data_IF_571533767163
#
_entry.id   IF_571533767163
#
_cell.length_a   1.000
_cell.length_b   1.000
_cell.length_c   1.000
_cell.angle_alpha   90.00
_cell.angle_beta   90.00
_cell.angle_gamma   90.00
#
_symmetry.space_group_name_H-M   'P 1'
#
loop_
_entity.id
_entity.type
_entity.pdbx_description
1 polymer ?
#
# COMPACT_ATOMS: atom_id res chain seq x y z
N UNK A 1 -27.80 -41.14 -30.31
CA UNK A 1 -27.42 -39.99 -30.22
C UNK A 1 -27.01 -39.70 -31.13
N UNK A 2 -27.70 -38.87 -32.18
CA UNK A 2 -27.06 -38.49 -33.57
C UNK A 2 -26.20 -37.64 -33.74
N UNK A 3 -24.57 -37.58 -35.38
CA UNK A 3 -23.81 -37.38 -35.07
C UNK A 3 -23.58 -35.98 -35.14
N UNK A 4 -24.66 -35.08 -35.38
CA UNK A 4 -24.69 -33.39 -34.87
C UNK A 4 -24.80 -33.34 -33.30
N UNK A 5 -25.39 -34.24 -32.64
CA UNK A 5 -25.80 -34.22 -31.06
C UNK A 5 -24.22 -34.21 -30.74
N UNK A 6 -23.70 -34.96 -30.88
CA UNK A 6 -22.12 -34.84 -30.57
C UNK A 6 -20.98 -34.02 -30.70
N UNK A 7 -21.34 -33.26 -32.13
CA UNK A 7 -20.60 -32.38 -32.67
C UNK A 7 -20.85 -31.08 -31.50
N UNK A 8 -22.25 -31.30 -31.72
CA UNK A 8 -22.65 -29.72 -30.85
C UNK A 8 -22.24 -30.32 -29.32
N UNK A 9 -22.54 -30.98 -28.91
CA UNK A 9 -21.55 -31.16 -27.41
C UNK A 9 -20.24 -31.08 -27.46
N UNK A 10 -19.50 -31.15 -28.18
CA UNK A 10 -18.07 -31.33 -28.42
C UNK A 10 -17.40 -29.91 -28.38
N UNK A 11 -18.31 -29.21 -29.01
CA UNK A 11 -18.49 -27.76 -29.78
C UNK A 11 -18.77 -26.70 -28.54
N UNK A 12 -19.59 -26.78 -27.39
CA UNK A 12 -20.10 -26.41 -26.22
C UNK A 12 -19.01 -26.87 -25.34
N UNK A 13 -18.34 -27.87 -25.26
CA UNK A 13 -17.26 -28.42 -24.35
C UNK A 13 -16.22 -27.34 -24.46
N UNK A 14 -15.89 -27.36 -25.50
CA UNK A 14 -14.88 -26.28 -26.31
C UNK A 14 -14.68 -25.09 -25.74
N UNK A 15 -15.97 -24.34 -26.22
CA UNK A 15 -16.01 -23.04 -25.75
C UNK A 15 -16.35 -23.12 -24.21
N UNK A 16 -16.91 -24.03 -23.38
CA UNK A 16 -16.20 -23.82 -21.80
C UNK A 16 -15.14 -23.74 -21.29
N UNK A 17 -14.37 -24.71 -22.03
CA UNK A 17 -13.05 -24.50 -21.53
C UNK A 17 -12.33 -23.81 -22.17
N UNK A 18 -12.81 -22.88 -22.87
CA UNK A 18 -11.54 -21.46 -23.68
C UNK A 18 -12.47 -20.62 -22.12
N UNK A 19 -13.39 -20.79 -22.03
CA UNK A 19 -14.34 -19.55 -21.46
C UNK A 19 -13.93 -20.14 -19.83
N UNK A 20 -13.29 -21.02 -19.27
CA UNK A 20 -12.67 -21.33 -17.99
C UNK A 20 -11.23 -20.92 -18.07
N UNK A 21 -10.22 -20.86 -18.76
CA UNK A 21 -9.49 -20.97 -19.12
C UNK A 21 -9.40 -18.94 -19.01
N UNK A 22 -9.77 -18.52 -19.98
CA UNK A 22 -10.14 -16.80 -20.12
C UNK A 22 -9.91 -16.29 -18.60
N UNK A 23 -11.61 -16.90 -17.62
CA UNK A 23 -11.38 -16.56 -16.38
C UNK A 23 -10.50 -16.68 -15.63
N UNK A 24 -9.62 -17.53 -15.28
CA UNK A 24 -8.95 -18.55 -14.99
C UNK A 24 -7.65 -16.91 -15.15
N UNK A 25 -7.32 -17.10 -16.01
CA UNK A 25 -6.20 -15.95 -16.66
C UNK A 25 -6.44 -14.64 -16.16
N UNK A 26 -7.77 -14.51 -16.41
CA UNK A 26 -8.10 -12.71 -15.45
C UNK A 26 -8.14 -12.94 -13.89
N UNK A 27 -8.92 -13.65 -13.73
CA UNK A 27 -8.23 -14.16 -12.05
C UNK A 27 -6.57 -14.39 -11.34
N UNK A 28 -6.16 -14.77 -12.49
CA UNK A 28 -4.13 -14.71 -11.67
C UNK A 28 -3.95 -13.14 -12.06
N UNK A 29 -4.32 -12.43 -13.42
CA UNK A 29 -4.20 -10.90 -13.02
C UNK A 29 -4.57 -10.38 -12.55
N UNK A 30 -5.76 -10.39 -11.43
CA UNK A 30 -6.56 -10.17 -10.86
C UNK A 30 -5.88 -9.69 -9.62
N UNK A 31 -5.47 -10.64 -9.16
CA UNK A 31 -4.61 -11.45 -7.67
C UNK A 31 -3.34 -11.03 -7.76
N UNK A 32 -2.32 -10.43 -9.36
CA UNK A 32 -1.46 -10.29 -9.24
C UNK A 32 -1.56 -8.52 -9.00
N UNK A 33 -2.31 -8.17 -9.68
CA UNK A 33 -2.55 -6.73 -9.43
C UNK A 33 -3.05 -5.99 -8.52
N UNK A 34 -3.86 -6.79 -7.95
CA UNK A 34 -4.86 -6.27 -6.77
C UNK A 34 -4.58 -6.32 -5.47
N UNK A 35 -3.49 -7.79 -5.49
CA UNK A 35 -3.27 -8.53 -3.86
C UNK A 35 -2.32 -7.96 -3.52
N UNK A 36 -2.19 -7.63 -2.45
CA UNK A 36 -1.16 -7.12 -1.57
C UNK A 36 -0.35 -8.20 -0.90
N UNK A 37 1.05 -8.62 -1.10
CA UNK A 37 1.41 -9.49 -0.38
C UNK A 37 1.98 -9.27 1.03
N UNK A 38 2.31 -9.60 1.85
CA UNK A 38 2.81 -9.21 3.16
C UNK A 38 3.89 -8.99 3.30
N UNK A 39 4.31 -7.86 3.59
CA UNK A 39 6.10 -7.28 3.93
C UNK A 39 6.01 -7.20 4.93
N UNK A 40 7.25 -7.86 5.42
CA UNK A 40 7.98 -8.29 6.77
C UNK A 40 8.52 -6.73 7.38
N UNK A 41 7.83 -6.71 8.45
CA UNK A 41 8.56 -5.32 9.04
C UNK A 41 9.94 -5.67 9.77
N UNK A 42 10.78 -4.36 9.63
CA UNK A 42 12.19 -3.86 9.90
C UNK A 42 12.98 -4.34 8.50
N UNK A 43 13.22 -4.45 6.96
CA UNK A 43 14.08 -4.38 5.90
C UNK A 43 13.96 -3.00 5.89
N UNK A 44 15.22 -2.72 5.32
CA UNK A 44 15.17 -1.51 4.42
C UNK A 44 15.07 -0.93 3.22
N UNK A 45 14.56 0.12 3.51
CA UNK A 45 14.62 0.76 1.86
C UNK A 45 15.37 0.02 0.29
N UNK A 46 15.34 -0.70 -0.47
CA UNK A 46 15.69 -1.17 -1.32
C UNK A 46 16.27 -0.19 -2.66
N UNK A 47 17.21 0.98 -2.07
CA UNK A 47 17.50 2.07 -2.99
C UNK A 47 18.13 1.66 -4.17
N UNK A 48 17.75 2.53 -5.39
CA UNK A 48 17.95 1.79 -6.69
C UNK A 48 19.47 2.09 -6.63
N UNK A 49 20.18 1.16 -7.41
CA UNK A 49 21.62 1.75 -7.55
C UNK A 49 21.69 1.96 -9.42
N UNK A 50 21.59 3.29 -8.91
CA UNK A 50 21.59 4.32 -10.40
C UNK A 50 22.77 5.63 -10.14
N UNK A 51 22.85 6.12 -10.71
CA UNK A 51 23.75 7.62 -10.77
C UNK A 51 22.59 8.14 -9.86
N UNK A 52 21.65 8.39 -10.21
CA UNK A 52 20.77 9.39 -9.55
C UNK A 52 20.77 9.03 -8.42
N UNK A 53 20.48 7.82 -7.06
CA UNK A 53 20.84 7.89 -6.20
C UNK A 53 22.71 7.96 -5.62
N UNK A 54 23.00 7.51 -6.54
CA UNK A 54 24.08 6.97 -6.03
C UNK A 54 24.95 7.87 -4.31
N UNK A 55 24.79 9.40 -4.89
CA UNK A 55 25.63 10.26 -4.01
C UNK A 55 24.75 10.43 -2.41
N UNK A 56 23.46 9.91 -3.10
CA UNK A 56 22.59 10.01 -1.30
C UNK A 56 22.41 8.92 -0.51
N UNK A 57 22.79 7.81 -1.51
CA UNK A 57 22.56 6.08 -0.50
C UNK A 57 22.53 6.15 0.47
N UNK A 58 24.09 6.40 1.24
CA UNK A 58 24.38 6.51 2.37
C UNK A 58 23.87 7.71 3.34
N UNK A 59 23.14 8.48 2.93
CA UNK A 59 22.16 9.64 3.68
C UNK A 59 20.81 8.97 3.84
N UNK A 60 20.48 8.61 2.75
CA UNK A 60 18.81 7.89 2.40
C UNK A 60 18.88 6.78 3.28
N UNK A 61 19.75 5.56 3.58
CA UNK A 61 19.89 4.63 4.70
C UNK A 61 19.95 5.20 5.59
N UNK A 62 21.14 6.22 6.12
CA UNK A 62 20.94 6.92 7.87
C UNK A 62 19.94 7.59 8.46
N UNK A 63 19.50 8.13 7.39
CA UNK A 63 17.87 8.85 7.50
C UNK A 63 16.72 7.86 7.83
N UNK A 64 16.63 6.58 7.02
CA UNK A 64 15.49 5.90 7.28
C UNK A 64 16.07 4.72 8.61
N UNK A 65 17.06 4.46 8.70
CA UNK A 65 18.01 3.54 10.71
C UNK A 65 17.08 4.62 11.28
N UNK A 66 17.10 6.09 11.44
CA UNK A 66 17.19 6.73 12.47
C UNK A 66 15.84 6.97 12.41
N UNK A 67 14.83 7.07 11.36
CA UNK A 67 13.17 7.16 11.42
C UNK A 67 12.82 6.11 12.09
N UNK A 68 13.67 4.83 11.70
CA UNK A 68 12.51 3.53 12.94
C UNK A 68 12.84 3.59 14.13
N UNK A 69 14.01 4.64 14.64
CA UNK A 69 14.20 4.65 16.13
C UNK A 69 13.23 5.31 16.53
N UNK A 70 12.47 5.89 16.05
CA UNK A 70 11.88 7.51 16.46
C UNK A 70 10.81 6.78 16.98
N UNK A 71 10.38 7.24 18.53
CA UNK A 71 9.14 7.09 18.90
C UNK A 71 7.79 7.40 18.25
N UNK A 72 6.94 6.74 18.37
CA UNK A 72 5.34 7.02 17.50
C UNK A 72 4.27 7.02 18.32
N UNK A 73 2.92 7.36 18.01
CA UNK A 73 1.82 6.83 18.62
C UNK A 73 1.33 6.17 17.32
N UNK A 74 0.93 4.66 17.66
CA UNK A 74 -0.61 3.85 17.08
C UNK A 74 -1.91 4.58 17.30
N UNK A 75 -2.20 4.88 15.91
CA UNK A 75 -3.29 5.36 15.48
C UNK A 75 -4.13 4.57 14.32
N UNK A 76 -5.17 4.44 14.76
CA UNK A 76 -6.68 3.53 13.86
C UNK A 76 -7.54 4.21 13.59
N UNK A 77 -7.70 4.78 12.49
CA UNK A 77 -9.04 5.20 12.20
C UNK A 77 -10.23 3.85 11.04
N UNK A 78 -11.56 4.55 11.36
CA UNK A 78 -12.63 3.36 10.25
C UNK A 78 -12.58 4.53 9.28
N UNK A 79 -12.41 3.97 8.43
CA UNK A 79 -12.29 3.94 6.98
C UNK A 79 -14.10 4.04 6.54
N UNK A 80 -14.75 4.72 5.32
CA UNK A 80 -16.12 4.74 5.05
C UNK A 80 -16.96 3.18 5.14
N UNK A 81 -16.29 2.55 4.61
CA UNK A 81 -16.23 1.00 4.12
C UNK A 81 -16.60 -0.03 5.94
N UNK A 82 -15.96 1.10 6.54
CA UNK A 82 -15.66 0.02 7.95
C UNK A 82 -14.21 -0.85 8.02
N UNK A 83 -13.78 -0.20 7.31
CA UNK A 83 -12.10 -1.21 7.52
C UNK A 83 -11.34 -0.32 8.47
N UNK A 84 -10.68 -1.37 9.35
CA UNK A 84 -9.73 -0.08 10.65
C UNK A 84 -8.63 -0.05 9.63
N UNK A 85 -7.91 1.49 9.77
CA UNK A 85 -7.26 1.79 8.85
C UNK A 85 -5.91 2.15 9.78
N UNK A 86 -4.44 1.83 9.77
CA UNK A 86 -3.60 2.11 10.68
C UNK A 86 -3.15 3.35 10.02
N UNK A 87 -2.44 3.77 10.78
CA UNK A 87 -1.15 5.00 11.09
C UNK A 87 -0.03 5.29 12.45
N UNK A 88 1.26 5.47 11.80
CA UNK A 88 1.92 6.12 12.41
C UNK A 88 2.17 7.43 13.12
N UNK A 89 1.65 8.26 14.22
CA UNK A 89 1.89 9.49 14.74
C UNK A 89 3.05 10.16 15.51
N UNK A 90 3.58 10.83 14.64
CA UNK A 90 5.10 11.58 15.61
C UNK A 90 4.70 13.00 15.43
N UNK A 91 4.64 13.20 17.26
CA UNK A 91 4.37 14.59 17.40
C UNK A 91 5.18 15.21 17.94
N UNK A 92 5.83 16.63 16.99
CA UNK A 92 7.24 17.41 17.23
C UNK A 92 6.24 18.65 18.41
N UNK A 93 5.53 19.16 17.66
CA UNK A 93 4.58 20.24 19.32
C UNK A 93 2.92 20.69 19.03
N UNK A 94 2.19 20.85 19.89
CA UNK A 94 0.62 21.00 19.73
C UNK A 94 1.17 22.32 18.39
N UNK A 95 0.33 22.45 17.95
CA UNK A 95 0.07 23.73 16.83
C UNK A 95 1.17 23.57 15.95
N UNK A 96 2.05 22.65 15.44
CA UNK A 96 3.13 22.10 14.71
C UNK A 96 1.86 21.84 13.24
N UNK A 97 2.20 22.32 12.27
CA UNK A 97 1.02 22.00 11.00
C UNK A 97 1.78 20.97 10.75
N UNK A 98 0.63 20.04 9.83
CA UNK A 98 0.71 18.22 9.83
C UNK A 98 1.28 17.83 8.42
N UNK A 99 1.94 16.84 8.07
CA UNK A 99 2.38 16.35 7.16
C UNK A 99 1.70 14.72 7.06
N UNK A 100 0.96 14.76 6.15
CA UNK A 100 0.19 13.21 6.08
C UNK A 100 0.96 12.19 4.97
N UNK A 101 1.87 11.30 5.10
CA UNK A 101 2.31 10.63 4.18
C UNK A 101 1.70 9.24 3.67
N UNK A 102 1.68 9.21 2.50
CA UNK A 102 0.96 8.12 1.95
C UNK A 102 2.29 7.35 1.17
N UNK A 103 2.53 5.82 1.32
CA UNK A 103 3.33 5.24 0.41
C UNK A 103 2.76 4.51 -0.77
N UNK A 104 3.76 4.03 -1.81
CA UNK A 104 3.52 3.68 -3.29
C UNK A 104 2.70 2.15 -2.94
N UNK A 105 2.47 2.36 -4.58
CA UNK A 105 2.10 0.99 -4.95
C UNK A 105 2.91 -0.66 -4.49
N UNK A 106 1.80 -1.21 -3.01
CA UNK A 106 2.94 -2.41 -2.80
C UNK A 106 3.97 -2.27 -2.00
N UNK A 107 4.07 -1.41 -1.35
CA UNK A 107 4.70 -0.94 0.09
C UNK A 107 4.23 -0.75 1.19
N UNK A 108 4.90 -0.22 1.91
CA UNK A 108 4.62 -0.03 3.64
C UNK A 108 4.70 1.56 3.96
N UNK A 109 4.17 2.20 4.62
CA UNK A 109 4.75 3.52 5.15
C UNK A 109 6.21 3.81 5.55
N UNK A 110 6.19 3.22 6.43
CA UNK A 110 7.32 3.64 6.99
C UNK A 110 8.93 3.11 6.68
N UNK A 111 8.75 2.15 5.16
CA UNK A 111 9.77 1.48 4.33
C UNK A 111 9.97 2.62 3.51
N UNK A 112 9.29 3.05 3.06
CA UNK A 112 9.10 3.71 1.40
C UNK A 112 9.21 5.59 2.18
N UNK A 113 9.06 5.54 3.07
CA UNK A 113 8.53 7.54 3.66
C UNK A 113 9.79 7.86 4.75
N UNK A 114 10.62 6.55 5.13
CA UNK A 114 11.79 6.91 6.24
C UNK A 114 12.57 8.46 6.14
N UNK A 115 13.00 8.13 5.00
CA UNK A 115 13.86 9.30 5.23
C UNK A 115 13.01 10.56 4.61
N UNK A 116 12.21 10.87 4.17
CA UNK A 116 10.74 12.07 4.13
C UNK A 116 10.61 12.04 5.69
N UNK A 117 10.05 11.18 6.25
CA UNK A 117 9.91 11.38 7.43
C UNK A 117 10.61 11.99 8.47
N UNK A 118 12.28 11.23 8.59
CA UNK A 118 13.05 12.24 9.41
C UNK A 118 13.22 13.58 8.73
N UNK A 119 13.47 13.96 7.83
CA UNK A 119 13.12 15.27 7.56
C UNK A 119 11.98 16.42 7.64
N UNK A 120 11.15 15.56 7.61
CA UNK A 120 10.02 16.35 8.07
C UNK A 120 9.38 16.75 9.95
N UNK A 121 9.89 15.65 10.49
CA UNK A 121 10.27 15.94 12.36
C UNK A 121 11.04 16.68 12.55
N UNK A 122 12.47 17.14 11.43
CA UNK A 122 13.50 17.61 12.10
C UNK A 122 13.19 19.25 11.88
N UNK A 123 12.48 19.20 10.25
CA UNK A 123 11.72 20.87 10.20
C UNK A 123 10.61 21.12 10.75
N UNK A 124 10.27 20.38 12.20
CA UNK A 124 9.16 20.85 13.02
C UNK A 124 7.73 20.73 12.31
N UNK A 125 7.61 20.03 11.63
CA UNK A 125 6.04 19.16 11.41
C UNK A 125 6.09 17.82 12.09
N UNK A 126 4.40 17.98 12.82
CA UNK A 126 3.86 16.57 12.92
C UNK A 126 3.72 15.58 11.60
N UNK A 127 3.94 14.81 12.32
CA UNK A 127 3.71 13.81 10.59
C UNK A 127 2.92 12.37 10.91
N UNK A 128 1.77 12.05 10.09
CA UNK A 128 1.25 11.08 10.06
C UNK A 128 1.61 10.19 8.77
N UNK A 129 2.10 9.01 9.32
CA UNK A 129 2.53 7.91 8.59
C UNK A 129 1.91 6.95 8.40
N UNK A 130 0.76 6.83 7.23
CA UNK A 130 -0.18 6.04 6.89
C UNK A 130 0.41 4.62 6.15
N UNK A 131 -0.30 3.42 6.75
CA UNK A 131 -0.70 2.24 6.08
C UNK A 131 -1.95 2.33 4.75
N UNK A 132 -2.00 2.38 3.87
CA UNK A 132 -3.08 2.47 3.04
C UNK A 132 -3.94 1.20 3.33
N UNK A 133 -5.14 1.11 3.06
CA UNK A 133 -6.23 -0.52 2.93
C UNK A 133 -4.79 -1.43 1.93
N UNK A 134 -5.73 -2.48 2.62
CA UNK A 134 -4.71 -3.92 2.42
C UNK A 134 -3.31 -3.70 2.59
N UNK A 135 -2.60 -2.94 3.53
CA UNK A 135 -1.46 -2.68 3.40
C UNK A 135 -0.78 -2.76 5.38
N UNK A 136 0.19 -3.08 5.04
CA UNK A 136 0.75 -3.04 6.62
C UNK A 136 -0.28 -3.98 7.48
N UNK A 137 -0.20 -2.42 8.68
CA UNK A 137 -1.37 -3.08 9.55
C UNK A 137 -2.80 -2.79 9.43
N UNK A 138 -3.42 -1.93 8.16
CA UNK A 138 -4.42 -1.77 8.08
C UNK A 138 -4.85 -2.59 7.27
N UNK A 139 -6.34 -2.50 7.47
CA UNK A 139 -7.57 -3.47 7.48
C UNK A 139 -7.82 -3.78 5.84
N UNK A 140 -8.38 -4.45 5.09
CA UNK A 140 -8.56 -5.44 3.74
C UNK A 140 -7.70 -6.09 3.27
N UNK A 141 -7.89 -6.50 1.45
CA UNK A 141 -7.81 -7.37 1.00
C UNK A 141 -7.04 -7.26 -0.15
N UNK A 142 -7.52 -5.89 -0.80
CA UNK A 142 -7.02 -5.72 -2.44
C UNK A 142 -7.25 -4.12 -2.11
N UNK A 143 -6.21 -3.58 -2.80
CA UNK A 143 -5.88 -2.26 -3.17
C UNK A 143 -6.87 -1.71 -4.36
N UNK A 144 -7.20 -0.30 -4.64
CA UNK A 144 -7.82 -0.11 -6.03
C UNK A 144 -7.46 1.13 -6.73
N UNK A 145 -6.19 0.77 -6.38
CA UNK A 145 -5.77 2.24 -7.60
C UNK A 145 -6.35 3.80 -7.12
N UNK A 146 -6.46 4.06 -6.23
CA UNK A 146 -6.45 5.33 -5.74
C UNK A 146 -8.51 5.85 -5.64
N UNK A 147 -8.97 4.74 -6.04
CA UNK A 147 -10.71 4.26 -6.24
C UNK A 147 -10.95 4.80 -4.22
N UNK A 148 -10.90 3.78 -3.70
CA UNK A 148 -11.29 3.79 -2.27
C UNK A 148 -10.46 4.38 -1.36
N UNK A 149 -9.46 4.46 -1.97
CA UNK A 149 -7.41 5.51 -1.23
C UNK A 149 -7.70 6.73 -0.93
N UNK A 150 -8.10 8.09 -2.36
CA UNK A 150 -8.74 8.83 -1.95
C UNK A 150 -10.21 9.00 -1.24
N UNK A 151 -10.64 8.03 -0.56
CA UNK A 151 -11.62 8.51 0.18
C UNK A 151 -10.70 8.32 1.70
N UNK A 152 -10.24 7.25 2.03
CA UNK A 152 -9.40 6.97 2.78
C UNK A 152 -8.75 8.26 3.27
N UNK A 153 -8.08 9.06 2.46
CA UNK A 153 -6.79 9.81 2.67
C UNK A 153 -7.95 11.28 3.53
N UNK A 154 -9.01 11.70 2.71
CA UNK A 154 -10.31 12.46 3.34
C UNK A 154 -10.42 11.87 5.17
N UNK A 155 -10.89 10.61 5.12
CA UNK A 155 -10.71 10.29 6.94
C UNK A 155 -9.68 10.88 7.22
N UNK A 156 -8.29 10.60 7.03
CA UNK A 156 -7.28 10.97 7.54
C UNK A 156 -6.61 12.28 7.74
N UNK A 157 -7.40 13.19 6.54
CA UNK A 157 -7.16 14.68 6.86
C UNK A 157 -8.29 15.04 7.91
N UNK A 158 -9.57 14.77 8.29
CA UNK A 158 -10.59 14.59 9.08
C UNK A 158 -10.28 14.65 10.43
N UNK A 159 -9.30 13.38 10.38
CA UNK A 159 -8.09 12.99 11.76
C UNK A 159 -7.50 14.08 12.38
N UNK A 160 -6.41 14.93 11.43
CA UNK A 160 -5.44 15.54 11.99
C UNK A 160 -6.02 16.98 11.90
N UNK A 161 -7.15 17.48 11.59
CA UNK A 161 -7.93 18.26 11.70
C UNK A 161 -8.32 19.04 13.06
#
# INVERSE_FOLDING_TARGET
MTIEIKIMLVALVAVLLIAAFILAGAYVCYRLAFSVPARPDGKLPDIPETEQYAPYRNEIIKMSLEAQEMPYEEVYVTSYDGLSLFGRCYIVSRGAPWVIMFHGYRSVAYFECGCGLKFAVDSGYNVLLVDQRAHGKSGGKCLTFGIKESIDCRTWVDYVI
#
